data_IF_393533236297
#
_entry.id   IF_393533236297
#
_cell.length_a   1.000
_cell.length_b   1.000
_cell.length_c   1.000
_cell.angle_alpha   90.00
_cell.angle_beta   90.00
_cell.angle_gamma   90.00
#
_symmetry.space_group_name_H-M   'P 1'
#
loop_
_entity.id
_entity.type
_entity.pdbx_description
1 polymer ?
#
# COMPACT_ATOMS: atom_id res chain seq x y z
N UNK A 1 -19.07 39.47 -67.50
CA UNK A 1 -18.15 38.88 -67.06
C UNK A 1 -18.08 39.62 -65.90
N UNK A 2 -18.72 38.84 -64.57
CA UNK A 2 -18.24 39.21 -63.06
C UNK A 2 -18.12 37.55 -63.02
N UNK A 3 -16.75 37.18 -62.99
CA UNK A 3 -16.26 36.34 -61.93
C UNK A 3 -16.49 36.79 -60.61
N UNK A 4 -17.55 36.63 -59.98
CA UNK A 4 -17.87 36.66 -58.35
C UNK A 4 -16.96 35.49 -57.71
N UNK A 5 -16.63 36.09 -57.19
CA UNK A 5 -15.28 35.59 -56.35
C UNK A 5 -16.32 34.19 -55.52
N UNK A 6 -16.53 32.82 -55.54
CA UNK A 6 -16.88 31.94 -54.53
C UNK A 6 -16.82 32.11 -53.45
N UNK A 7 -17.03 32.84 -52.65
CA UNK A 7 -17.27 32.51 -51.56
C UNK A 7 -17.48 31.06 -50.31
N UNK A 8 -18.09 30.18 -51.32
CA UNK A 8 -18.60 28.51 -50.54
C UNK A 8 -17.33 28.28 -50.81
N UNK A 9 -16.70 28.15 -52.10
CA UNK A 9 -15.75 27.18 -52.19
C UNK A 9 -14.53 27.59 -51.23
N UNK A 10 -14.45 28.74 -50.78
CA UNK A 10 -13.11 29.12 -50.22
C UNK A 10 -13.17 28.76 -48.76
N UNK A 11 -14.57 29.01 -48.20
CA UNK A 11 -15.44 28.57 -46.90
C UNK A 11 -14.88 26.76 -46.54
N UNK A 12 -15.52 26.24 -47.80
CA UNK A 12 -14.97 24.89 -47.87
C UNK A 12 -13.59 24.05 -47.77
N UNK A 13 -13.09 24.80 -48.75
CA UNK A 13 -11.60 24.73 -48.67
C UNK A 13 -10.87 24.71 -47.09
N UNK A 14 -12.01 25.83 -46.73
CA UNK A 14 -10.62 26.41 -45.41
C UNK A 14 -11.51 25.38 -44.27
N UNK A 15 -12.60 25.09 -44.40
CA UNK A 15 -13.81 24.25 -43.17
C UNK A 15 -12.46 22.64 -43.37
N UNK A 16 -12.27 21.97 -44.71
CA UNK A 16 -12.02 21.10 -45.01
C UNK A 16 -10.08 20.61 -44.59
N UNK A 17 -9.74 22.15 -44.64
CA UNK A 17 -8.29 22.19 -43.65
C UNK A 17 -8.19 22.33 -41.69
N UNK A 18 -9.33 23.31 -41.36
CA UNK A 18 -9.23 23.43 -39.96
C UNK A 18 -10.04 22.70 -39.57
N UNK A 19 -10.92 21.72 -39.80
CA UNK A 19 -11.87 20.63 -39.33
C UNK A 19 -11.30 19.69 -38.48
N UNK A 20 -10.21 19.04 -38.91
CA UNK A 20 -9.00 18.50 -38.54
C UNK A 20 -8.23 18.79 -37.42
N UNK A 21 -7.47 20.36 -37.71
CA UNK A 21 -6.43 20.94 -36.51
C UNK A 21 -7.05 20.85 -35.29
N UNK A 22 -8.77 21.51 -35.63
CA UNK A 22 -9.14 21.78 -33.98
C UNK A 22 -10.07 20.66 -33.80
N UNK A 23 -9.91 19.44 -34.04
CA UNK A 23 -10.66 18.51 -33.88
C UNK A 23 -9.45 17.43 -32.70
N UNK A 24 -8.43 17.57 -33.59
CA UNK A 24 -6.55 16.94 -32.86
C UNK A 24 -6.33 18.12 -31.32
N UNK A 25 -6.81 19.16 -31.99
CA UNK A 25 -6.52 20.21 -30.20
C UNK A 25 -7.03 19.64 -28.99
N UNK A 26 -8.88 19.92 -29.49
CA UNK A 26 -9.97 19.66 -28.31
C UNK A 26 -9.55 18.31 -28.04
N UNK A 27 -9.25 17.17 -29.16
CA UNK A 27 -8.20 15.70 -28.30
C UNK A 27 -7.57 15.96 -27.20
N UNK A 28 -6.50 16.58 -27.87
CA UNK A 28 -5.09 16.74 -26.92
C UNK A 28 -5.09 17.45 -25.34
N UNK A 29 -6.58 18.74 -25.77
CA UNK A 29 -6.52 19.07 -24.24
C UNK A 29 -7.50 18.07 -23.54
N UNK A 30 -8.22 17.01 -23.88
CA UNK A 30 -9.25 16.49 -23.65
C UNK A 30 -8.68 15.17 -22.56
N UNK A 31 -7.76 15.00 -23.65
CA UNK A 31 -6.15 13.64 -23.24
C UNK A 31 -5.36 13.82 -21.77
N UNK A 32 -4.76 15.55 -22.00
CA UNK A 32 -4.24 15.81 -20.68
C UNK A 32 -4.89 15.98 -19.63
N UNK A 33 -6.14 16.40 -19.71
CA UNK A 33 -7.29 16.33 -18.29
C UNK A 33 -7.61 14.98 -17.71
N UNK A 34 -7.77 13.60 -19.21
CA UNK A 34 -8.22 12.77 -18.65
C UNK A 34 -6.88 11.85 -17.77
N UNK A 35 -5.47 12.34 -18.42
CA UNK A 35 -4.45 11.39 -18.17
C UNK A 35 -4.11 11.59 -16.23
N UNK A 36 -3.84 13.35 -15.96
CA UNK A 36 -4.39 13.84 -14.85
C UNK A 36 -5.36 13.25 -13.94
N UNK A 37 -6.85 12.75 -14.55
CA UNK A 37 -7.44 12.64 -13.65
C UNK A 37 -7.13 10.95 -13.39
N UNK A 38 -6.61 10.57 -14.68
CA UNK A 38 -6.48 8.56 -14.60
C UNK A 38 -4.96 8.41 -13.24
N UNK A 39 -4.40 9.50 -13.13
CA UNK A 39 -3.25 9.47 -11.99
C UNK A 39 -3.84 9.29 -10.70
N UNK A 40 -4.56 10.68 -10.58
CA UNK A 40 -5.36 10.46 -9.12
C UNK A 40 -6.28 9.73 -9.00
N UNK A 41 -7.13 8.75 -9.59
CA UNK A 41 -8.06 7.98 -9.20
C UNK A 41 -7.15 6.62 -9.49
N UNK A 42 -5.82 6.57 -9.58
CA UNK A 42 -4.81 5.92 -9.45
C UNK A 42 -4.60 5.60 -7.76
N UNK A 43 -4.40 6.80 -7.41
CA UNK A 43 -3.99 7.30 -5.71
C UNK A 43 -5.34 6.43 -5.43
N UNK A 44 -6.44 7.30 -5.47
CA UNK A 44 -7.84 7.34 -4.77
C UNK A 44 -7.91 5.62 -4.80
N UNK A 45 -7.88 4.76 -5.94
CA UNK A 45 -8.33 3.56 -5.83
C UNK A 45 -7.36 2.54 -4.95
N UNK A 46 -6.23 2.79 -4.51
CA UNK A 46 -5.00 2.37 -4.20
C UNK A 46 -5.56 2.66 -2.56
N UNK A 47 -5.38 4.22 -2.34
CA UNK A 47 -5.68 3.88 -0.57
C UNK A 47 -6.92 3.76 -0.30
N UNK A 48 -7.94 3.53 -1.43
CA UNK A 48 -9.24 2.28 -1.11
C UNK A 48 -8.94 1.30 -0.51
N UNK A 49 -8.15 0.05 -1.74
CA UNK A 49 -8.39 -0.91 -1.60
C UNK A 49 -7.03 -1.22 0.10
N UNK A 50 -6.36 -0.30 -0.17
CA UNK A 50 -5.72 -0.66 1.74
C UNK A 50 -5.52 0.18 2.63
N UNK A 51 -6.73 1.12 2.44
CA UNK A 51 -7.48 1.83 4.18
C UNK A 51 -6.82 0.94 5.19
N UNK A 52 -6.99 -0.64 5.53
CA UNK A 52 -6.91 -1.28 6.85
C UNK A 52 -5.70 -1.74 6.66
N UNK A 53 -4.49 -1.39 5.96
CA UNK A 53 -3.32 -1.77 5.93
C UNK A 53 -2.33 -0.56 5.82
N UNK A 54 -2.21 0.32 6.45
CA UNK A 54 -1.68 1.77 6.06
C UNK A 54 -0.14 1.50 6.37
N UNK A 55 0.81 0.44 6.71
CA UNK A 55 2.37 0.19 6.52
C UNK A 55 2.29 -0.48 5.05
N UNK A 56 1.39 -0.71 3.94
CA UNK A 56 1.47 -1.64 3.00
C UNK A 56 2.19 -0.79 2.09
N UNK A 57 3.18 -1.30 1.45
CA UNK A 57 4.22 -0.46 0.42
C UNK A 57 3.33 0.35 -0.99
N UNK A 58 2.39 -0.30 -1.10
CA UNK A 58 1.17 0.64 -2.21
C UNK A 58 0.28 1.51 -1.28
N UNK A 59 0.56 1.39 0.05
CA UNK A 59 -0.14 2.83 0.78
C UNK A 59 0.55 3.91 0.94
N UNK A 60 1.58 3.47 1.52
CA UNK A 60 2.49 4.75 1.53
C UNK A 60 3.04 5.20 -0.14
N UNK A 61 3.24 4.76 -0.66
CA UNK A 61 3.81 4.91 -1.95
C UNK A 61 2.48 5.71 -2.78
N UNK A 62 0.63 5.67 -2.73
CA UNK A 62 0.09 6.52 -2.73
C UNK A 62 -0.12 8.10 -1.97
N UNK A 63 0.10 7.26 -0.94
CA UNK A 63 -0.28 8.58 0.23
C UNK A 63 0.91 9.62 -0.08
N UNK A 64 2.33 8.88 -0.69
CA UNK A 64 3.46 10.24 -0.79
C UNK A 64 2.90 10.87 -2.00
N UNK A 65 2.23 10.54 -3.23
CA UNK A 65 2.09 10.98 -4.31
C UNK A 65 1.05 12.34 -4.22
N UNK A 66 0.15 12.02 -3.21
CA UNK A 66 -0.79 12.58 -3.39
C UNK A 66 -0.35 14.69 -3.18
N UNK A 67 0.67 14.84 -2.62
CA UNK A 67 1.31 16.20 -2.95
C UNK A 67 1.06 16.81 -4.19
N UNK A 68 1.83 15.88 -4.59
CA UNK A 68 2.02 15.87 -6.76
C UNK A 68 0.76 16.27 -7.32
N UNK A 69 -0.08 15.05 -7.42
CA UNK A 69 -1.10 14.59 -7.71
C UNK A 69 -2.56 15.49 -7.60
N UNK A 70 -2.37 15.92 -6.55
CA UNK A 70 -3.12 17.05 -6.05
C UNK A 70 -3.01 18.72 -5.45
N UNK A 71 -2.07 19.07 -6.22
CA UNK A 71 -1.32 20.52 -6.30
C UNK A 71 -2.49 21.71 -6.53
N UNK A 72 -3.21 21.05 -7.10
CA UNK A 72 -4.52 22.06 -7.46
C UNK A 72 -5.74 21.86 -6.38
N UNK A 73 -5.79 21.11 -5.60
CA UNK A 73 -6.74 21.01 -4.42
C UNK A 73 -6.66 21.22 -3.51
N UNK A 74 -7.02 22.00 -2.66
CA UNK A 74 -6.24 22.75 -1.55
C UNK A 74 -6.97 22.20 -0.45
N UNK A 75 -8.41 21.59 -0.80
CA UNK A 75 -8.92 20.47 0.75
C UNK A 75 -8.34 19.12 0.63
N UNK A 76 -7.70 18.31 -0.26
CA UNK A 76 -7.25 17.62 0.28
C UNK A 76 -5.92 17.42 0.53
N UNK A 77 -5.03 18.88 -0.24
CA UNK A 77 -3.63 19.13 0.55
C UNK A 77 -3.79 19.21 2.22
N UNK A 78 -5.00 19.83 2.57
CA UNK A 78 -5.01 20.55 3.80
C UNK A 78 -5.23 18.53 4.72
N UNK A 79 -6.40 17.77 4.27
CA UNK A 79 -6.77 16.68 4.88
C UNK A 79 -5.36 15.68 4.76
N UNK A 80 -4.63 16.18 4.06
CA UNK A 80 -3.34 15.12 3.90
C UNK A 80 -1.95 15.62 4.55
N UNK A 81 -1.82 16.43 4.73
CA UNK A 81 -0.74 17.39 5.76
C UNK A 81 -1.49 17.33 7.25
N UNK A 82 -3.39 17.28 7.97
CA UNK A 82 -3.50 16.80 8.44
C UNK A 82 -3.28 14.87 9.46
N UNK A 83 -3.60 15.05 8.40
CA UNK A 83 -3.54 12.95 8.50
C UNK A 83 -1.65 12.98 8.76
N UNK A 84 -0.81 13.03 7.88
CA UNK A 84 0.54 12.64 7.79
C UNK A 84 1.09 13.45 9.56
N UNK A 85 0.77 14.98 9.64
CA UNK A 85 1.09 15.06 11.09
C UNK A 85 0.77 14.33 12.09
N UNK A 86 -0.38 13.58 12.24
CA UNK A 86 -0.43 12.57 13.24
C UNK A 86 -0.38 11.41 12.48
N UNK A 87 0.44 10.92 11.66
CA UNK A 87 0.96 9.73 11.61
C UNK A 87 2.87 9.95 12.30
N UNK A 88 3.25 11.05 11.95
CA UNK A 88 4.72 11.47 12.16
C UNK A 88 4.54 12.25 14.26
N UNK A 89 2.96 11.65 14.62
CA UNK A 89 3.21 12.07 15.99
C UNK A 89 3.25 10.63 16.82
N UNK A 90 4.84 9.76 17.70
CA UNK A 90 4.97 9.22 18.16
C UNK A 90 3.80 8.00 18.87
N UNK A 91 3.92 7.10 18.48
CA UNK A 91 2.78 6.27 18.64
C UNK A 91 3.10 6.06 20.36
N UNK A 92 2.35 6.22 21.53
CA UNK A 92 2.46 5.97 22.76
C UNK A 92 2.79 4.35 23.32
N UNK A 93 4.14 4.37 23.26
CA UNK A 93 4.29 3.08 24.01
C UNK A 93 3.93 2.31 25.35
N UNK A 94 3.61 3.25 26.14
CA UNK A 94 3.66 2.75 27.77
C UNK A 94 2.25 3.52 28.01
N UNK A 95 1.28 3.83 26.91
CA UNK A 95 -0.06 3.99 27.38
C UNK A 95 -1.29 3.18 27.12
N UNK A 96 -2.21 3.22 28.72
CA UNK A 96 -3.25 2.45 28.43
C UNK A 96 -3.86 2.05 26.93
N UNK A 97 -4.53 0.86 27.14
CA UNK A 97 -5.29 0.39 25.99
C UNK A 97 -6.21 1.09 25.35
N UNK A 98 -6.75 2.49 26.19
CA UNK A 98 -8.06 3.49 25.95
C UNK A 98 -6.87 4.59 24.91
N UNK A 99 -6.15 4.98 25.35
CA UNK A 99 -5.60 5.95 24.96
C UNK A 99 -4.79 4.66 23.68
N UNK A 100 -4.16 3.68 23.22
CA UNK A 100 -3.80 3.63 22.10
C UNK A 100 -5.08 2.86 21.30
N UNK A 101 -6.10 3.16 21.70
CA UNK A 101 -7.51 3.01 20.62
C UNK A 101 -7.99 4.36 19.82
N UNK A 102 -7.81 5.39 20.78
CA UNK A 102 -8.24 6.58 20.38
C UNK A 102 -7.57 6.86 19.43
N UNK A 103 -6.04 7.02 19.84
CA UNK A 103 -5.19 7.47 18.68
C UNK A 103 -5.37 6.13 17.14
N UNK A 104 -5.44 5.20 17.28
CA UNK A 104 -6.27 4.15 16.26
C UNK A 104 -7.26 5.11 15.92
N UNK A 105 -8.10 5.52 16.12
CA UNK A 105 -9.49 6.09 15.81
C UNK A 105 -9.47 7.01 14.82
N UNK A 106 -8.47 7.87 15.79
CA UNK A 106 -7.82 9.20 15.06
C UNK A 106 -6.86 9.06 14.08
N UNK A 107 -6.62 8.14 13.61
CA UNK A 107 -5.63 7.78 12.27
C UNK A 107 -6.51 7.33 11.10
N UNK A 108 -7.62 6.66 11.74
CA UNK A 108 -8.75 5.98 10.57
C UNK A 108 -9.74 7.33 10.20
N UNK A 109 -10.19 8.11 11.44
CA UNK A 109 -11.06 8.88 10.47
C UNK A 109 -10.13 10.23 10.17
N UNK A 110 -9.05 10.49 10.09
CA UNK A 110 -8.60 11.59 8.90
C UNK A 110 -7.84 11.15 8.01
N UNK A 111 -7.34 9.43 7.91
CA UNK A 111 -7.51 9.00 6.80
C UNK A 111 -8.90 8.95 5.53
N UNK A 112 -9.64 8.70 6.05
CA UNK A 112 -10.93 8.66 5.84
C UNK A 112 -11.48 9.92 5.42
N UNK A 113 -11.35 11.06 6.25
CA UNK A 113 -11.30 12.13 6.16
C UNK A 113 -10.69 12.85 4.52
N UNK A 114 -8.81 12.17 4.42
CA UNK A 114 -8.14 12.45 3.01
C UNK A 114 -9.02 11.59 2.02
N UNK A 115 -9.73 10.38 2.10
CA UNK A 115 -9.70 9.54 1.01
C UNK A 115 -11.15 10.62 0.42
N UNK A 116 -12.45 11.17 1.49
CA UNK A 116 -13.33 11.62 1.19
C UNK A 116 -13.24 13.20 0.28
N UNK A 117 -12.53 13.60 0.77
CA UNK A 117 -11.88 14.99 -0.10
C UNK A 117 -11.16 14.24 -1.28
N UNK A 118 -10.53 13.04 -1.49
CA UNK A 118 -10.65 12.70 -2.71
C UNK A 118 -11.08 12.54 -3.57
N UNK A 119 -12.11 11.72 -2.99
CA UNK A 119 -13.59 11.37 -3.11
C UNK A 119 -14.45 12.75 -4.36
N UNK A 120 -14.28 13.94 -3.30
CA UNK A 120 -15.01 15.24 -3.50
C UNK A 120 -13.86 15.56 -5.16
N UNK A 121 -13.22 15.77 -5.43
CA UNK A 121 -12.02 16.08 -6.16
C UNK A 121 -12.06 15.54 -7.42
N UNK A 122 -11.78 14.08 -7.17
CA UNK A 122 -12.82 13.37 -8.57
C UNK A 122 -14.03 13.17 -8.71
N UNK A 123 -15.14 14.13 -8.44
CA UNK A 123 -16.39 13.78 -8.89
C UNK A 123 -16.89 12.59 -8.19
N UNK A 124 -16.71 12.04 -7.14
CA UNK A 124 -17.46 10.91 -6.43
C UNK A 124 -18.49 11.32 -5.06
N UNK A 125 -19.57 10.96 -5.22
CA UNK A 125 -20.08 11.07 -3.92
C UNK A 125 -20.31 9.50 -3.32
N UNK A 126 -19.79 9.39 -2.31
CA UNK A 126 -19.11 8.73 -1.61
C UNK A 126 -19.66 8.78 -0.26
N UNK A 127 -20.35 8.10 0.40
CA UNK A 127 -20.91 8.39 1.83
C UNK A 127 -19.86 8.18 2.88
N UNK A 128 -19.00 8.85 3.93
CA UNK A 128 -17.96 8.42 4.37
C UNK A 128 -17.98 7.32 5.39
N UNK A 129 -19.14 7.03 6.16
CA UNK A 129 -19.82 5.86 6.51
C UNK A 129 -19.10 4.23 5.47
N UNK A 130 -19.57 4.59 3.91
CA UNK A 130 -18.90 3.64 3.02
C UNK A 130 -17.55 3.40 3.06
N UNK A 131 -16.95 4.77 3.24
CA UNK A 131 -15.66 4.36 2.96
C UNK A 131 -15.22 3.76 4.32
N UNK A 132 -15.28 4.00 5.56
CA UNK A 132 -15.13 3.72 6.87
C UNK A 132 -15.31 2.21 6.91
N UNK A 133 -16.64 1.37 6.84
CA UNK A 133 -17.16 0.03 6.95
C UNK A 133 -16.58 -0.81 5.63
N UNK A 134 -16.63 -0.09 4.20
CA UNK A 134 -16.79 -1.37 3.25
C UNK A 134 -15.61 -1.60 2.88
N UNK A 135 -14.49 -2.31 4.00
CA UNK A 135 -13.60 -3.13 3.42
C UNK A 135 -12.85 -4.50 4.16
N UNK A 136 -13.29 -5.34 3.37
CA UNK A 136 -13.31 -6.88 3.67
C UNK A 136 -11.22 -6.93 4.12
N UNK A 137 -11.09 -7.23 5.20
CA UNK A 137 -10.03 -7.88 5.47
C UNK A 137 -9.95 -8.94 5.96
N UNK A 138 -9.55 -10.26 5.23
CA UNK A 138 -9.70 -11.74 5.98
C UNK A 138 -8.93 -12.15 7.37
N UNK A 139 -8.91 -12.84 8.01
CA UNK A 139 -8.78 -12.75 9.88
C UNK A 139 -7.15 -13.41 9.26
N UNK A 140 -7.28 -14.27 8.41
CA UNK A 140 -5.80 -15.05 8.24
C UNK A 140 -4.57 -13.92 7.59
N UNK A 141 -5.09 -12.87 7.27
CA UNK A 141 -4.52 -11.14 6.92
C UNK A 141 -3.63 -10.85 8.07
N UNK A 142 -4.32 -10.80 9.42
CA UNK A 142 -4.03 -10.52 10.36
C UNK A 142 -3.09 -11.17 11.22
N UNK A 143 -3.42 -12.85 11.01
CA UNK A 143 -3.22 -13.64 11.94
C UNK A 143 -1.72 -13.85 10.82
N UNK A 144 -1.43 -13.63 9.52
CA UNK A 144 -0.20 -13.97 8.93
C UNK A 144 0.86 -13.02 9.14
N UNK A 145 0.17 -11.52 9.32
CA UNK A 145 1.27 -10.86 9.75
C UNK A 145 1.45 -10.16 11.22
N UNK A 146 0.66 -10.52 12.63
CA UNK A 146 0.95 -11.19 13.62
C UNK A 146 2.07 -11.71 13.89
N UNK A 147 1.94 -13.26 13.20
CA UNK A 147 2.73 -14.07 12.65
C UNK A 147 4.12 -13.78 12.36
N UNK A 148 4.61 -13.71 11.62
CA UNK A 148 5.44 -12.70 10.74
C UNK A 148 6.16 -11.50 12.06
N UNK A 149 5.56 -10.88 12.61
CA UNK A 149 5.84 -9.88 13.09
C UNK A 149 6.15 -10.90 14.65
N UNK A 150 5.90 -11.80 15.22
CA UNK A 150 5.98 -12.73 16.16
C UNK A 150 7.95 -13.26 16.08
N UNK A 151 7.96 -14.03 14.73
CA UNK A 151 9.16 -14.60 13.98
C UNK A 151 10.00 -13.73 13.95
N UNK A 152 9.73 -12.63 13.48
CA UNK A 152 10.71 -11.60 12.89
C UNK A 152 11.84 -10.94 14.46
N UNK A 153 10.75 -10.96 15.58
CA UNK A 153 11.00 -10.07 16.44
C UNK A 153 11.64 -11.11 17.26
N UNK A 154 11.30 -12.66 17.25
CA UNK A 154 12.41 -13.67 18.20
C UNK A 154 13.30 -14.04 17.16
N UNK A 155 13.58 -14.07 15.86
CA UNK A 155 14.83 -13.93 15.34
C UNK A 155 15.64 -12.85 16.23
N UNK A 156 15.32 -11.62 15.81
CA UNK A 156 16.30 -10.13 16.03
C UNK A 156 16.47 -10.93 17.23
N UNK A 157 15.81 -11.19 18.40
CA UNK A 157 16.25 -11.39 19.79
C UNK A 157 17.50 -12.75 19.69
N UNK A 158 17.35 -13.63 19.28
CA UNK A 158 18.44 -14.47 18.84
C UNK A 158 19.83 -14.33 18.34
N UNK A 159 19.74 -13.30 17.39
CA UNK A 159 20.63 -13.00 16.68
C UNK A 159 21.46 -12.18 17.12
N UNK A 160 20.75 -11.39 18.35
CA UNK A 160 21.30 -10.12 19.06
C UNK A 160 21.62 -11.35 20.71
N UNK A 161 21.56 -12.03 20.24
CA UNK A 161 22.03 -12.81 21.60
C UNK A 161 21.35 -12.77 22.57
N UNK A 162 20.08 -12.00 22.93
CA UNK A 162 19.18 -11.72 24.07
C UNK A 162 18.19 -13.00 24.16
N UNK A 163 18.43 -13.95 23.60
CA UNK A 163 17.21 -15.11 23.76
C UNK A 163 17.98 -16.49 22.92
N UNK A 164 18.45 -17.01 23.99
CA UNK A 164 19.22 -18.53 23.89
C UNK A 164 17.98 -19.19 23.01
N UNK A 165 18.53 -20.00 21.64
CA UNK A 165 17.95 -21.08 20.75
C UNK A 165 17.78 -22.30 21.41
N UNK A 166 16.35 -23.19 21.84
CA UNK A 166 16.67 -23.95 22.90
C UNK A 166 15.92 -25.16 21.80
N UNK A 167 16.98 -26.11 21.39
CA UNK A 167 16.81 -27.18 20.42
C UNK A 167 16.38 -28.33 21.33
N UNK A 168 15.54 -29.28 20.91
CA UNK A 168 15.81 -30.47 21.43
C UNK A 168 15.90 -31.05 20.28
N UNK A 169 16.75 -32.16 20.92
CA UNK A 169 16.95 -33.60 19.97
C UNK A 169 16.07 -33.81 18.90
N UNK A 170 15.82 -33.77 17.87
CA UNK A 170 14.60 -34.91 16.96
C UNK A 170 14.63 -36.37 17.09
N UNK A 171 14.33 -36.97 17.72
CA UNK A 171 14.01 -38.30 18.00
C UNK A 171 12.88 -38.60 16.81
N UNK A 172 13.68 -39.35 15.71
CA UNK A 172 12.42 -39.84 14.65
C UNK A 172 12.56 -40.84 15.54
N UNK A 173 11.22 -41.20 15.32
CA UNK A 173 10.87 -42.70 15.51
C UNK A 173 11.06 -43.31 14.97
N UNK A 174 11.94 -44.68 15.76
CA UNK A 174 12.77 -45.88 15.14
C UNK A 174 13.76 -45.63 13.96
N UNK A 175 14.71 -45.20 14.02
CA UNK A 175 15.86 -45.46 13.01
C UNK A 175 15.48 -47.19 12.63
N UNK A 176 15.48 -47.70 11.12
CA UNK A 176 15.23 -48.70 10.88
C UNK A 176 16.75 -49.75 11.29
N UNK A 177 17.92 -48.74 11.64
CA UNK A 177 19.07 -49.12 12.01
C UNK A 177 18.95 -49.00 13.50
N UNK A 178 20.15 -50.97 14.26
CA UNK A 178 20.77 -50.71 15.37
C UNK A 178 21.47 -49.34 15.67
N UNK A 179 21.49 -49.61 17.34
CA UNK A 179 22.02 -48.84 17.77
C UNK A 179 23.58 -49.34 17.09
N UNK A 180 24.62 -48.13 17.37
CA UNK A 180 26.03 -48.85 16.93
C UNK A 180 26.68 -49.62 17.91
N UNK A 181 26.97 -51.02 17.18
CA UNK A 181 27.38 -51.34 18.18
C UNK A 181 28.98 -51.40 19.39
N UNK A 182 28.46 -51.12 20.58
CA UNK A 182 29.59 -50.70 21.93
C UNK A 182 30.56 -51.93 21.41
N UNK A 183 31.77 -50.59 21.61
CA UNK A 183 33.41 -51.31 21.39
C UNK A 183 33.66 -51.33 22.86
N UNK A 184 33.78 -53.09 22.89
CA UNK A 184 34.09 -53.56 24.38
C UNK A 184 35.47 -53.11 24.38
N UNK A 185 36.15 -52.36 25.60
CA UNK A 185 37.52 -52.12 25.70
C UNK A 185 38.44 -53.38 26.16
N UNK A 186 37.72 -54.21 26.08
CA UNK A 186 38.83 -55.39 26.70
C UNK A 186 39.49 -56.24 25.39
N UNK A 187 39.68 -55.57 24.40
CA UNK A 187 40.52 -55.93 23.30
C UNK A 187 41.67 -55.55 23.45
N UNK A 188 42.04 -54.33 24.07
CA UNK A 188 43.48 -53.39 24.22
C UNK A 188 44.82 -54.00 24.77
N UNK A 189 44.44 -54.78 25.42
CA UNK A 189 44.79 -55.94 26.48
C UNK A 189 45.98 -56.92 26.66
N UNK A 190 45.73 -57.67 25.73
CA UNK A 190 46.34 -58.95 24.62
C UNK A 190 47.30 -58.78 23.66
N UNK A 191 47.83 -57.87 23.45
CA UNK A 191 49.13 -57.09 22.73
C UNK A 191 50.21 -56.94 23.08
N UNK A 192 50.52 -56.62 24.27
CA UNK A 192 52.13 -56.44 25.29
C UNK A 192 52.05 -58.09 26.08
N UNK A 193 52.46 -58.40 25.46
CA UNK A 193 53.53 -59.70 26.44
C UNK A 193 54.24 -60.46 25.31
#
# INVERSE_FOLDING_TARGET
MNEGFDWFAVVTAVAAILGPLIAIFVTRLSDNRKEVRDRQMAIFRTLMRTRRLPIHIEHVGALNLVEIEFVAEQAVLKAWREYLKNLSEPYPSQASEQIQSQFQQRRDLLLTKLISEIAKALDFHVEQIDIFEGNYIPQGWNDDDFEQRLIRKGLIDVLHGRRPLLMQPFVAQQSPYPPAPVVSAEASDKANG
#
